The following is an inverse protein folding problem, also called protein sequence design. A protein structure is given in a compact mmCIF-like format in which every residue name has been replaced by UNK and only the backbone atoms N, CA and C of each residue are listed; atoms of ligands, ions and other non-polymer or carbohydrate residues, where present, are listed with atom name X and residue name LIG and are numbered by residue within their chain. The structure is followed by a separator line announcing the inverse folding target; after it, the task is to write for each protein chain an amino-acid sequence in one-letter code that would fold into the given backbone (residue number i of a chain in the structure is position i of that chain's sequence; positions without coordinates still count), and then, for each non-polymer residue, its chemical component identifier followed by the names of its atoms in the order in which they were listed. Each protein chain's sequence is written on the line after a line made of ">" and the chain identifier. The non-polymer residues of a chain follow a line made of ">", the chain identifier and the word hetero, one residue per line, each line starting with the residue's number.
data_IF_331227798951
#
_entry.id   IF_331227798951
#
_cell.length_a   1.000
_cell.length_b   1.000
_cell.length_c   1.000
_cell.angle_alpha   90.00
_cell.angle_beta   90.00
_cell.angle_gamma   90.00
#
_symmetry.space_group_name_H-M   'P 1'
#
loop_
_entity.id
_entity.type
_entity.pdbx_description
1 polymer ?
#
# COMPACT_ATOMS: atom_id res chain seq x y z
N UNK A 1 -10.33 4.33 27.15
CA UNK A 1 -11.02 3.88 26.41
C UNK A 1 -11.33 2.72 26.20
N UNK A 2 -12.55 2.02 25.90
CA UNK A 2 -13.49 0.99 26.05
C UNK A 2 -14.10 0.96 24.63
N UNK A 3 -13.92 -0.38 23.86
CA UNK A 3 -14.94 -0.51 23.15
C UNK A 3 -16.40 -0.96 23.75
N UNK A 4 -17.41 -0.52 22.95
CA UNK A 4 -18.65 -0.75 23.18
C UNK A 4 -19.34 -1.68 21.95
N UNK A 5 -18.95 -1.09 21.03
CA UNK A 5 -19.51 -1.87 19.60
C UNK A 5 -19.36 -1.69 18.38
N UNK A 6 -18.98 -2.42 17.40
CA UNK A 6 -18.37 -2.59 16.00
C UNK A 6 -16.95 -3.20 15.77
N UNK A 7 -16.95 -3.98 16.72
CA UNK A 7 -15.89 -5.21 16.58
C UNK A 7 -15.05 -5.53 15.51
N UNK A 8 -15.70 -5.81 14.58
CA UNK A 8 -15.81 -5.77 13.31
C UNK A 8 -14.83 -4.56 11.98
N UNK A 9 -15.30 -3.68 12.67
CA UNK A 9 -14.67 -2.56 11.93
C UNK A 9 -13.36 -2.04 12.99
N UNK A 10 -12.72 -2.64 13.47
CA UNK A 10 -11.60 -2.44 14.79
C UNK A 10 -10.12 -2.23 13.43
N UNK A 11 -10.33 -2.72 11.92
CA UNK A 11 -9.24 -2.51 11.37
C UNK A 11 -9.30 -1.90 10.23
N UNK A 12 -10.11 -0.50 10.16
CA UNK A 12 -10.58 0.81 10.12
C UNK A 12 -9.19 1.59 10.32
N UNK A 13 -8.46 2.43 9.25
CA UNK A 13 -7.22 2.82 9.17
C UNK A 13 -7.76 4.49 9.91
N UNK A 14 -6.94 5.04 10.46
CA UNK A 14 -7.73 6.04 11.26
C UNK A 14 -6.27 6.96 10.67
N UNK A 15 -6.57 8.10 9.90
CA UNK A 15 -5.88 9.14 9.49
C UNK A 15 -5.57 10.30 10.22
N UNK A 16 -6.73 10.54 11.03
CA UNK A 16 -6.54 12.04 12.20
C UNK A 16 -7.86 11.98 13.09
N UNK A 17 -7.84 12.80 13.90
CA UNK A 17 -9.03 12.48 15.23
C UNK A 17 -9.68 14.54 14.68
N UNK A 18 -11.27 14.19 15.10
CA UNK A 18 -12.36 15.28 14.66
C UNK A 18 -12.90 15.51 16.00
N UNK A 19 -13.07 16.50 16.41
CA UNK A 19 -14.23 16.95 17.51
C UNK A 19 -15.70 17.54 16.43
N UNK A 20 -16.74 16.14 16.72
CA UNK A 20 -17.98 16.46 16.07
C UNK A 20 -19.11 16.33 17.40
N UNK A 21 -19.58 17.63 17.40
CA UNK A 21 -20.55 17.83 18.09
C UNK A 21 -21.90 18.61 17.82
N UNK A 22 -21.74 18.93 16.30
CA UNK A 22 -23.00 19.07 15.47
C UNK A 22 -23.33 18.17 14.17
N UNK A 23 -24.11 18.02 13.70
CA UNK A 23 -24.35 17.55 12.04
C UNK A 23 -24.20 18.64 11.09
N UNK A 24 -23.42 19.46 11.67
CA UNK A 24 -22.78 20.85 10.40
C UNK A 24 -21.67 20.46 10.35
N UNK A 25 -20.55 19.92 11.35
CA UNK A 25 -19.44 19.47 11.41
C UNK A 25 -19.24 18.37 11.07
N UNK A 26 -20.00 17.38 11.36
CA UNK A 26 -19.70 16.07 9.92
C UNK A 26 -19.78 16.31 9.08
N UNK A 27 -20.42 16.72 8.12
CA UNK A 27 -19.73 17.50 6.64
C UNK A 27 -18.77 17.70 6.58
N UNK A 28 -17.50 18.43 7.58
CA UNK A 28 -16.45 18.35 7.11
C UNK A 28 -15.11 17.26 7.12
N UNK A 29 -15.84 16.20 7.77
CA UNK A 29 -15.09 15.23 7.56
C UNK A 29 -14.78 15.00 6.00
N UNK A 30 -13.55 14.08 6.08
CA UNK A 30 -13.28 13.40 4.64
C UNK A 30 -13.14 11.97 4.43
N UNK A 31 -13.13 11.62 5.56
CA UNK A 31 -13.36 10.04 6.14
C UNK A 31 -11.88 9.89 6.50
N UNK A 32 -11.96 8.55 6.98
CA UNK A 32 -10.64 8.37 7.63
C UNK A 32 -10.31 8.86 9.40
N UNK A 33 -11.12 9.50 9.87
CA UNK A 33 -10.91 10.44 10.94
C UNK A 33 -11.34 9.19 12.23
N UNK A 34 -11.15 9.19 13.55
CA UNK A 34 -11.85 9.08 14.60
C UNK A 34 -12.58 10.02 15.00
N UNK A 35 -13.43 10.14 15.33
CA UNK A 35 -14.39 11.28 15.29
C UNK A 35 -14.65 11.49 17.62
N UNK A 36 -14.73 12.30 17.93
CA UNK A 36 -14.87 12.82 19.38
C UNK A 36 -16.60 13.71 19.30
N UNK A 37 -17.16 12.89 20.59
CA UNK A 37 -18.35 13.85 20.91
C UNK A 37 -18.18 13.73 22.45
N UNK A 38 -18.65 15.01 22.71
CA UNK A 38 -19.15 15.66 24.00
C UNK A 38 -20.45 15.14 24.10
N UNK A 39 -21.34 15.32 23.07
CA UNK A 39 -22.63 15.61 23.55
C UNK A 39 -23.30 16.64 23.33
N UNK A 40 -22.45 17.90 23.94
CA UNK A 40 -23.02 19.15 24.27
C UNK A 40 -23.45 19.72 22.92
N UNK A 41 -24.21 19.08 21.86
CA UNK A 41 -24.88 19.84 20.78
C UNK A 41 -26.04 18.88 20.55
N UNK A 42 -25.84 17.69 21.88
CA UNK A 42 -27.64 16.90 21.54
C UNK A 42 -28.75 17.58 21.85
N UNK A 43 -29.40 17.59 20.91
CA UNK A 43 -30.99 17.89 21.37
C UNK A 43 -31.88 17.12 20.84
N UNK A 44 -32.68 17.42 20.89
CA UNK A 44 -34.64 16.63 20.48
C UNK A 44 -34.03 16.28 18.83
N UNK A 45 -33.92 17.10 17.72
CA UNK A 45 -33.35 17.54 16.67
C UNK A 45 -32.07 16.77 15.91
N UNK A 46 -31.29 16.09 17.09
CA UNK A 46 -29.80 15.77 16.51
C UNK A 46 -29.49 14.33 18.20
N UNK A 47 -30.06 13.59 17.99
CA UNK A 47 -29.61 12.34 18.52
C UNK A 47 -28.52 11.61 18.29
N UNK A 48 -28.20 11.23 19.42
CA UNK A 48 -26.76 10.63 19.34
C UNK A 48 -27.04 9.17 18.23
N UNK A 49 -27.85 9.12 17.84
CA UNK A 49 -27.74 7.54 17.14
C UNK A 49 -27.60 8.37 16.11
N UNK A 50 -28.77 9.57 15.81
CA UNK A 50 -28.44 10.49 14.42
C UNK A 50 -27.25 10.86 13.91
N UNK A 51 -26.28 11.61 15.14
CA UNK A 51 -24.82 11.74 15.04
C UNK A 51 -24.24 10.68 14.53
N UNK A 52 -23.84 9.78 14.95
CA UNK A 52 -23.21 8.44 14.36
C UNK A 52 -23.38 7.75 13.23
N UNK A 53 -24.90 8.11 13.00
CA UNK A 53 -24.36 8.03 11.25
C UNK A 53 -24.33 8.72 10.47
N UNK A 54 -24.94 10.05 10.80
CA UNK A 54 -23.99 10.78 9.85
C UNK A 54 -22.83 10.47 10.02
N UNK A 55 -21.59 10.94 11.05
CA UNK A 55 -20.42 10.22 11.05
C UNK A 55 -19.58 8.83 10.27
N UNK A 56 -20.61 7.96 10.44
CA UNK A 56 -20.28 6.90 9.43
C UNK A 56 -20.59 6.92 7.78
N UNK A 57 -21.51 8.07 7.61
CA UNK A 57 -21.99 8.43 5.64
C UNK A 57 -20.75 9.30 5.59
N UNK A 58 -20.14 9.78 6.52
CA UNK A 58 -19.21 10.87 6.33
C UNK A 58 -17.69 9.97 5.96
N UNK A 59 -17.56 8.43 6.20
CA UNK A 59 -16.52 7.31 6.12
C UNK A 59 -15.93 7.78 7.34
N UNK A 60 -15.80 8.22 8.07
CA UNK A 60 -15.34 8.31 9.63
C UNK A 60 -14.42 6.74 9.92
N UNK A 61 -13.88 6.59 10.45
CA UNK A 61 -13.31 5.39 10.55
C UNK A 61 -13.23 4.90 12.40
N UNK A 62 -14.19 5.42 13.17
CA UNK A 62 -14.88 5.11 14.37
C UNK A 62 -15.64 6.46 15.06
N UNK A 63 -15.94 6.49 16.45
CA UNK A 63 -16.23 7.37 17.22
C UNK A 63 -16.19 7.33 18.47
N UNK A 64 -15.32 8.33 19.41
CA UNK A 64 -15.38 7.93 20.67
C UNK A 64 -16.31 8.77 21.32
N UNK A 65 -16.98 8.19 22.07
CA UNK A 65 -18.41 9.00 22.82
C UNK A 65 -17.51 9.38 24.66
N UNK A 66 -17.46 10.48 24.82
CA UNK A 66 -17.70 11.05 26.20
C UNK A 66 -18.88 11.13 26.87
N UNK A 67 -19.02 9.55 28.02
CA UNK A 67 -19.63 9.63 28.62
C UNK A 67 -19.91 10.64 30.63
N UNK A 68 -21.21 11.04 30.28
CA UNK A 68 -21.07 12.26 31.53
C UNK A 68 -22.00 13.04 31.61
N UNK A 69 -22.37 14.30 31.91
CA UNK A 69 -23.77 15.03 32.11
C UNK A 69 -24.25 15.28 30.63
N UNK A 70 -23.82 15.02 29.18
CA UNK A 70 -24.70 15.20 27.90
C UNK A 70 -24.81 14.23 28.02
N UNK A 71 -24.27 12.86 27.67
CA UNK A 71 -24.67 11.66 27.63
C UNK A 71 -24.19 11.06 28.49
N UNK A 72 -25.00 10.19 29.35
CA UNK A 72 -25.28 9.41 30.44
C UNK A 72 -25.23 8.06 30.24
N UNK A 73 -25.36 7.27 29.30
CA UNK A 73 -25.08 6.21 28.62
C UNK A 73 -25.68 5.85 27.56
N UNK A 74 -24.78 5.11 26.43
CA UNK A 74 -25.13 4.54 24.83
C UNK A 74 -26.22 3.96 24.84
N UNK A 75 -27.00 4.25 24.30
CA UNK A 75 -28.12 3.44 24.23
C UNK A 75 -27.95 2.45 23.48
N UNK A 76 -29.04 1.38 23.28
CA UNK A 76 -28.86 0.01 22.69
C UNK A 76 -29.08 0.43 21.28
N UNK A 77 -29.79 1.06 20.49
CA UNK A 77 -30.12 1.58 19.35
C UNK A 77 -28.59 1.93 18.25
N UNK A 78 -27.59 2.79 19.36
CA UNK A 78 -26.57 3.03 18.69
C UNK A 78 -25.55 1.55 18.41
N UNK A 79 -26.12 0.74 19.94
CA UNK A 79 -24.88 0.09 19.60
C UNK A 79 -25.56 -1.64 18.86
N UNK A 80 -26.71 -1.14 18.16
CA UNK A 80 -27.20 -2.53 17.60
C UNK A 80 -26.77 -1.89 16.04
N UNK A 81 -26.88 -0.16 15.65
CA UNK A 81 -26.14 0.34 14.23
C UNK A 81 -25.06 -0.11 14.17
N UNK A 82 -24.40 0.15 15.41
CA UNK A 82 -22.54 -0.02 15.27
C UNK A 82 -21.64 -1.38 14.57
N UNK A 83 -22.80 -2.32 15.76
CA UNK A 83 -22.59 -3.69 14.61
C UNK A 83 -22.91 -4.23 13.54
N UNK A 84 -24.06 -3.95 13.34
CA UNK A 84 -24.80 -4.12 12.09
C UNK A 84 -23.68 -3.39 10.70
N UNK A 85 -23.22 -2.62 11.09
CA UNK A 85 -22.43 -1.44 10.00
C UNK A 85 -20.88 -2.16 10.28
N UNK A 86 -20.42 -2.35 11.68
CA UNK A 86 -19.14 -2.83 11.78
C UNK A 86 -18.16 -1.55 11.61
N UNK A 87 -18.85 -0.64 12.60
CA UNK A 87 -18.72 1.12 12.71
C UNK A 87 -18.15 1.31 14.43
N UNK A 88 -16.65 1.37 14.77
CA UNK A 88 -16.03 1.41 15.97
C UNK A 88 -17.02 2.37 16.83
N UNK A 89 -17.66 1.85 18.21
CA UNK A 89 -17.86 3.07 19.30
C UNK A 89 -17.05 2.65 20.39
N UNK A 90 -16.25 2.89 20.63
CA UNK A 90 -15.95 3.86 22.24
C UNK A 90 -16.55 4.47 22.85
N UNK A 91 -16.31 4.32 24.50
CA UNK A 91 -16.58 5.06 25.49
C UNK A 91 -15.77 5.20 26.02
N UNK A 92 -15.51 6.84 26.49
CA UNK A 92 -14.69 7.30 27.24
C UNK A 92 -15.32 7.96 28.69
N UNK A 93 -15.16 7.60 29.82
CA UNK A 93 -15.53 8.51 30.87
C UNK A 93 -15.51 10.27 30.86
N UNK A 94 -16.70 10.93 31.47
CA UNK A 94 -16.11 12.25 31.86
C UNK A 94 -14.73 12.81 32.60
N UNK A 95 -14.35 12.03 33.51
CA UNK A 95 -13.25 12.40 34.22
C UNK A 95 -11.66 12.53 33.29
N UNK A 96 -11.78 11.90 31.98
CA UNK A 96 -10.57 11.31 31.67
C UNK A 96 -10.83 12.78 30.31
N UNK A 97 -9.95 13.80 30.25
CA UNK A 97 -9.63 14.50 29.04
C UNK A 97 -9.65 13.79 27.79
N UNK A 98 -10.16 14.51 27.19
CA UNK A 98 -10.61 13.67 25.48
C UNK A 98 -9.08 14.17 24.84
N UNK A 99 -9.04 15.58 25.04
CA UNK A 99 -8.23 16.38 24.26
C UNK A 99 -6.16 15.29 24.46
N UNK A 100 -6.22 14.99 25.77
CA UNK A 100 -4.91 14.12 25.90
C UNK A 100 -5.28 12.70 25.44
N UNK A 101 -6.34 12.24 25.11
CA UNK A 101 -6.61 10.94 23.94
C UNK A 101 -5.89 11.33 22.65
N UNK A 102 -6.69 12.30 22.03
CA UNK A 102 -6.38 13.03 20.71
C UNK A 102 -5.21 13.21 20.60
N UNK A 103 -4.20 14.06 21.73
CA UNK A 103 -2.76 14.32 21.25
C UNK A 103 -1.93 13.48 20.87
N UNK A 104 -2.24 12.25 21.69
CA UNK A 104 -1.16 10.59 21.67
C UNK A 104 -2.06 10.30 20.52
N UNK A 105 -3.15 9.99 20.31
CA UNK A 105 -3.83 9.25 18.76
C UNK A 105 -2.70 10.15 17.46
N UNK A 106 -2.79 11.56 17.70
CA UNK A 106 -2.28 12.44 16.67
C UNK A 106 -0.77 12.40 16.96
N UNK A 107 -0.10 12.31 17.82
CA UNK A 107 1.43 11.86 17.91
C UNK A 107 1.81 10.72 17.46
N UNK A 108 0.83 9.70 17.72
CA UNK A 108 1.09 8.08 16.97
C UNK A 108 1.22 8.76 15.37
N UNK A 109 -0.17 8.79 14.99
CA UNK A 109 0.21 8.88 13.37
C UNK A 109 0.71 9.42 13.08
N UNK A 110 1.22 10.97 13.27
CA UNK A 110 2.38 11.41 12.93
C UNK A 110 3.40 10.69 12.91
N UNK A 111 4.22 10.22 13.78
CA UNK A 111 5.36 9.12 14.10
C UNK A 111 5.29 8.27 13.03
N UNK A 112 4.21 7.66 12.56
CA UNK A 112 4.01 6.50 12.00
C UNK A 112 4.69 6.92 10.67
N UNK A 113 3.54 8.33 10.19
CA UNK A 113 4.13 9.06 8.73
C UNK A 113 4.72 9.07 8.88
N UNK A 114 5.82 9.81 9.62
CA UNK A 114 7.22 10.30 9.58
C UNK A 114 8.57 9.00 9.51
N UNK A 115 7.96 7.59 10.03
CA UNK A 115 9.00 6.64 9.81
C UNK A 115 8.48 6.09 8.86
N UNK A 116 7.42 6.14 8.03
CA UNK A 116 7.06 5.64 6.56
C UNK A 116 8.02 6.74 5.78
N UNK A 117 8.03 8.13 5.65
CA UNK A 117 8.97 8.98 4.90
C UNK A 117 10.33 8.82 5.13
N UNK A 118 10.49 7.97 6.42
CA UNK A 118 12.07 8.18 6.53
C UNK A 118 13.05 6.66 6.04
N UNK A 119 11.95 5.64 5.84
CA UNK A 119 12.20 4.29 5.16
C UNK A 119 11.95 4.62 3.66
N UNK A 120 11.48 5.35 3.12
CA UNK A 120 11.03 5.71 1.62
C UNK A 120 12.05 6.44 1.32
N UNK A 121 12.79 7.33 2.35
CA UNK A 121 13.60 7.98 1.03
C UNK A 121 15.23 7.22 1.62
N UNK A 122 15.49 6.21 2.74
CA UNK A 122 16.64 5.59 3.00
C UNK A 122 16.49 4.49 1.40
N UNK A 123 15.07 3.75 1.21
CA UNK A 123 15.21 2.71 0.36
C UNK A 123 15.24 4.01 -1.15
N UNK A 124 15.13 4.98 -1.27
CA UNK A 124 15.24 5.43 -2.44
C UNK A 124 16.97 5.62 -2.41
N UNK A 125 17.34 5.93 -1.63
CA UNK A 125 19.21 6.43 -1.48
C UNK A 125 19.59 4.75 -1.94
N UNK A 126 19.35 3.87 -1.36
CA UNK A 126 19.89 3.04 -1.53
C UNK A 126 19.85 2.19 -3.25
N UNK A 127 18.66 2.71 -3.36
CA UNK A 127 18.52 2.23 -5.16
C UNK A 127 19.19 3.61 -5.71
N UNK A 128 19.31 4.63 -5.83
CA UNK A 128 20.09 5.81 -6.77
C UNK A 128 21.32 5.78 -6.30
N UNK A 129 21.69 5.88 -5.18
CA UNK A 129 22.89 6.50 -4.29
C UNK A 129 23.51 4.72 -3.24
N UNK A 130 23.75 3.84 -4.30
CA UNK A 130 24.23 2.92 -3.64
C UNK A 130 25.72 3.20 -2.89
N UNK A 131 26.44 4.12 -3.82
CA UNK A 131 27.64 3.80 -3.33
C UNK A 131 27.26 5.43 -1.70
N UNK A 132 26.89 5.99 -1.42
CA UNK A 132 26.75 6.57 -0.08
C UNK A 132 25.54 6.17 1.00
N UNK A 133 26.37 4.79 1.52
CA UNK A 133 25.86 3.97 2.64
C UNK A 133 25.05 4.50 3.78
N UNK A 134 25.56 6.17 3.96
CA UNK A 134 25.56 6.55 4.99
C UNK A 134 24.48 7.03 4.97
N UNK A 135 23.72 7.31 3.89
CA UNK A 135 22.44 8.18 3.72
C UNK A 135 21.18 7.06 3.50
N UNK A 136 21.39 5.79 4.07
CA UNK A 136 20.49 4.45 4.28
C UNK A 136 21.09 3.33 4.95
N UNK A 137 21.77 2.89 4.96
CA UNK A 137 22.47 1.87 6.40
C UNK A 137 21.50 1.93 7.37
N UNK A 138 22.12 3.27 8.15
CA UNK A 138 22.00 3.41 9.67
C UNK A 138 20.47 3.68 10.03
N UNK A 139 19.73 4.18 9.01
CA UNK A 139 18.56 4.30 8.93
C UNK A 139 17.68 3.33 8.75
N UNK A 140 17.93 2.27 7.98
CA UNK A 140 17.36 0.99 7.57
C UNK A 140 18.08 -0.25 8.62
N UNK A 141 18.63 0.00 9.47
CA UNK A 141 19.13 -1.03 10.13
C UNK A 141 18.70 -0.75 11.49
N UNK A 142 18.33 0.74 11.70
CA UNK A 142 17.12 0.97 12.93
C UNK A 142 15.45 0.62 12.97
N UNK A 143 15.26 0.15 11.56
CA UNK A 143 13.70 -0.26 11.04
C UNK A 143 13.98 -1.80 11.50
N UNK A 144 15.00 -2.42 11.67
CA UNK A 144 15.16 -3.80 11.43
C UNK A 144 15.86 -4.45 10.45
N UNK A 145 15.82 -4.00 8.88
CA UNK A 145 16.49 -4.18 7.84
C UNK A 145 18.17 -4.49 7.76
N UNK A 146 18.78 -5.49 8.10
CA UNK A 146 20.25 -5.78 8.52
C UNK A 146 20.75 -6.19 7.24
N UNK A 147 22.19 -5.93 7.25
CA UNK A 147 22.97 -5.68 6.13
C UNK A 147 23.15 -7.56 5.98
N UNK A 148 22.85 -8.39 6.42
CA UNK A 148 23.05 -9.45 6.05
C UNK A 148 21.51 -10.49 5.26
N UNK A 149 20.67 -9.55 5.54
CA UNK A 149 19.23 -10.44 5.05
C UNK A 149 19.37 -10.70 3.77
N UNK A 150 18.20 -11.06 3.33
CA UNK A 150 17.87 -11.46 1.76
C UNK A 150 16.98 -10.66 1.08
N UNK A 151 16.74 -9.60 0.64
CA UNK A 151 16.26 -8.43 -0.37
C UNK A 151 15.95 -9.00 -1.44
N UNK A 152 14.43 -8.91 -1.53
CA UNK A 152 13.53 -8.83 -3.09
C UNK A 152 13.16 -8.30 -3.23
N UNK A 153 13.26 -7.10 -4.51
CA UNK A 153 12.48 -5.78 -5.08
C UNK A 153 11.43 -6.31 -5.65
N UNK A 154 10.13 -6.04 -5.69
CA UNK A 154 9.07 -6.04 -6.83
C UNK A 154 8.89 -4.46 -7.04
N UNK A 155 8.62 -4.52 -8.13
CA UNK A 155 8.26 -3.28 -8.89
C UNK A 155 6.45 -3.19 -9.06
N UNK A 156 5.53 -2.14 -8.69
CA UNK A 156 4.36 -2.57 -9.64
C UNK A 156 4.14 -1.07 -10.18
N UNK A 157 4.03 -1.11 -11.29
CA UNK A 157 3.54 -0.47 -12.34
C UNK A 157 2.34 -0.25 -12.79
N UNK A 158 1.69 0.89 -12.73
CA UNK A 158 0.30 1.27 -13.35
C UNK A 158 -0.26 2.11 -14.59
N UNK A 159 -1.30 1.33 -15.71
CA UNK A 159 -0.56 1.84 -17.22
C UNK A 159 -2.30 2.16 -16.91
N UNK A 160 -2.38 3.40 -17.15
CA UNK A 160 -3.89 3.81 -17.98
C UNK A 160 -4.02 4.62 -19.42
N UNK A 161 -4.85 3.69 -20.31
CA UNK A 161 -4.56 4.10 -21.86
C UNK A 161 -3.03 4.04 -22.45
N UNK A 162 -2.36 3.37 -21.94
CA UNK A 162 -0.96 2.98 -22.15
C UNK A 162 0.05 4.17 -21.31
N UNK A 163 -0.41 5.19 -20.09
CA UNK A 163 0.37 5.67 -20.19
C UNK A 163 0.72 4.92 -18.47
N UNK A 164 1.61 5.54 -17.77
CA UNK A 164 2.33 5.76 -16.57
C UNK A 164 1.06 6.10 -16.05
N UNK A 165 0.35 6.03 -14.25
CA UNK A 165 -0.35 6.60 -13.46
C UNK A 165 0.64 7.12 -12.62
N UNK A 166 -0.09 8.28 -12.27
CA UNK A 166 1.02 9.33 -11.54
C UNK A 166 0.39 10.09 -11.09
N UNK A 167 1.00 11.35 -9.85
CA UNK A 167 0.27 11.89 -9.12
C UNK A 167 -0.66 11.03 -7.79
N UNK A 168 -1.74 11.98 -7.93
CA UNK A 168 -2.75 11.65 -6.22
C UNK A 168 -3.10 10.22 -6.49
N UNK A 169 -3.49 9.75 -7.68
CA UNK A 169 -4.03 8.26 -7.93
C UNK A 169 -3.01 7.17 -7.67
N UNK A 170 -1.59 7.69 -8.09
CA UNK A 170 -0.67 6.41 -7.70
C UNK A 170 -0.32 6.66 -5.69
N UNK A 171 -0.86 8.11 -5.52
CA UNK A 171 -0.46 8.08 -3.61
C UNK A 171 -1.49 7.32 -3.47
N UNK A 172 -2.80 7.34 -3.97
CA UNK A 172 -3.70 6.26 -3.14
C UNK A 172 -3.96 5.18 -3.45
N UNK A 173 -2.98 4.31 -4.72
CA UNK A 173 -2.97 3.31 -4.48
C UNK A 173 -1.88 2.81 -3.65
N UNK A 174 -0.72 3.50 -3.43
CA UNK A 174 0.30 3.72 -2.02
C UNK A 174 -0.10 3.42 -1.15
N UNK A 175 -1.29 4.31 -0.80
CA UNK A 175 -1.77 4.14 0.83
C UNK A 175 -2.53 3.16 0.76
N UNK A 176 -3.26 2.91 0.16
CA UNK A 176 -3.82 1.19 0.58
C UNK A 176 -3.58 0.30 0.71
N UNK A 177 -2.05 0.47 -0.64
CA UNK A 177 -1.14 -1.24 -0.18
C UNK A 177 -0.71 -0.79 0.77
N UNK A 178 0.18 -0.25 1.13
CA UNK A 178 0.62 0.42 2.82
C UNK A 178 0.23 -0.30 3.99
N UNK A 179 -1.16 0.39 3.60
CA UNK A 179 -1.74 -0.44 5.03
C UNK A 179 -2.46 -1.57 4.52
N UNK A 180 -2.82 -2.30 3.46
CA UNK A 180 -2.76 -3.90 4.00
C UNK A 180 -1.82 -4.31 4.07
N UNK A 181 -0.44 -3.78 3.68
CA UNK A 181 0.83 -5.04 3.94
C UNK A 181 0.97 -4.69 5.31
N UNK A 182 0.41 -3.41 6.00
CA UNK A 182 1.35 -3.39 7.36
C UNK A 182 0.64 -3.87 8.35
N UNK A 183 -0.54 -4.08 8.17
CA UNK A 183 -1.71 -4.94 8.65
C UNK A 183 -1.29 -6.73 8.45
N UNK A 184 -0.91 -7.12 7.34
CA UNK A 184 -1.40 -8.60 7.09
C UNK A 184 0.19 -9.03 7.01
N UNK A 185 0.80 -8.51 6.64
CA UNK A 185 2.43 -8.67 6.49
C UNK A 185 3.61 -8.08 7.08
N UNK A 186 4.59 -9.14 7.09
CA UNK A 186 5.98 -8.30 7.93
C UNK A 186 6.89 -8.71 7.36
N UNK A 187 8.29 -7.46 7.37
CA UNK A 187 8.92 -8.09 6.57
C UNK A 187 8.99 -7.09 5.13
N UNK A 188 8.08 -6.57 4.85
CA UNK A 188 7.66 -6.17 3.64
C UNK A 188 7.79 -4.41 3.73
N UNK A 189 8.57 -3.60 3.60
CA UNK A 189 8.51 -2.01 2.97
C UNK A 189 7.89 -2.00 1.70
N UNK A 190 7.50 -0.92 1.62
CA UNK A 190 6.76 -0.28 0.67
C UNK A 190 7.36 1.52 0.51
N UNK A 191 7.47 1.79 -0.66
CA UNK A 191 7.50 3.17 -1.22
C UNK A 191 6.95 3.61 -2.73
N UNK A 192 7.17 4.82 -2.90
CA UNK A 192 7.21 5.62 -4.32
C UNK A 192 8.06 5.82 -4.96
N UNK A 193 8.78 5.79 -5.98
CA UNK A 193 9.45 6.06 -6.87
C UNK A 193 9.15 6.70 -8.10
N UNK A 194 9.69 7.90 -8.96
CA UNK A 194 8.28 8.29 -9.72
C UNK A 194 7.36 7.78 -10.20
N UNK A 195 6.50 7.12 -11.24
CA UNK A 195 5.94 6.43 -11.72
C UNK A 195 5.31 5.28 -11.27
N UNK A 196 5.94 4.81 -10.22
CA UNK A 196 5.76 3.06 -9.64
C UNK A 196 5.79 2.90 -7.89
N UNK A 197 5.20 1.98 -7.88
CA UNK A 197 5.16 1.11 -6.81
C UNK A 197 6.45 0.30 -6.04
N UNK A 198 7.16 0.38 -5.26
CA UNK A 198 8.47 -0.52 -5.24
C UNK A 198 7.99 -1.61 -3.67
N UNK A 199 8.02 -2.34 -3.60
CA UNK A 199 7.75 -3.54 -2.43
C UNK A 199 9.18 -4.29 -2.22
N UNK A 200 9.80 -4.37 -1.22
CA UNK A 200 11.00 -4.74 -0.66
C UNK A 200 10.81 -5.86 0.52
N UNK A 201 10.86 -7.08 -0.16
CA UNK A 201 9.84 -8.20 0.85
C UNK A 201 11.71 -8.95 1.43
N UNK A 202 11.98 -8.59 2.85
CA UNK A 202 13.54 -8.97 3.51
C UNK A 202 13.19 -10.11 4.02
N UNK A 203 14.12 -11.27 4.27
CA UNK A 203 14.29 -12.50 4.31
C UNK A 203 12.76 -13.49 4.01
N UNK A 204 12.10 -13.40 2.94
CA UNK A 204 11.34 -14.30 2.27
C UNK A 204 12.29 -15.19 1.61
N UNK A 205 11.57 -16.81 1.70
CA UNK A 205 11.84 -17.78 0.64
C UNK A 205 11.38 -17.80 -0.66
N UNK A 206 11.86 -18.24 -1.65
CA UNK A 206 11.56 -17.88 -2.92
C UNK A 206 10.02 -18.30 -2.63
N UNK A 207 9.52 -19.12 -2.25
CA UNK A 207 7.83 -19.63 -2.23
C UNK A 207 7.17 -18.92 -1.42
N UNK A 208 7.72 -18.72 -0.52
CA UNK A 208 7.16 -17.47 0.20
C UNK A 208 6.71 -15.76 -0.33
N UNK A 209 8.06 -15.78 -1.06
CA UNK A 209 8.15 -14.46 -2.23
C UNK A 209 7.03 -14.67 -3.06
N UNK A 210 6.55 -16.16 -3.83
CA UNK A 210 6.16 -15.72 -4.70
C UNK A 210 4.29 -15.73 -4.40
N UNK A 211 4.35 -16.71 -3.03
CA UNK A 211 2.83 -16.35 -2.37
C UNK A 211 2.70 -15.28 -2.54
N UNK A 212 3.32 -14.96 -2.05
CA UNK A 212 2.88 -13.27 -1.28
C UNK A 212 3.03 -12.18 -2.35
N UNK A 213 3.63 -12.31 -3.22
CA UNK A 213 3.18 -11.00 -4.39
C UNK A 213 2.03 -11.77 -5.26
N UNK A 214 1.83 -12.69 -5.75
CA UNK A 214 0.59 -13.26 -6.38
C UNK A 214 -0.63 -12.87 -5.26
N UNK A 215 -0.59 -13.13 -3.97
CA UNK A 215 -1.83 -12.51 -3.13
C UNK A 215 -1.66 -10.77 -3.32
N UNK A 216 -0.60 -10.11 -3.07
CA UNK A 216 -0.84 -8.70 -3.01
C UNK A 216 -1.04 -8.22 -4.77
N UNK A 217 -0.52 -9.28 -5.88
CA UNK A 217 -1.05 -9.04 -7.14
C UNK A 217 -2.75 -8.61 -7.14
N UNK A 218 -3.45 -10.02 -6.55
CA UNK A 218 -4.67 -10.37 -6.31
C UNK A 218 -5.30 -8.66 -6.20
N UNK A 219 -5.02 -8.14 -5.12
CA UNK A 219 -5.44 -7.31 -4.22
C UNK A 219 -5.65 -6.21 -5.22
N UNK A 220 -4.23 -5.70 -5.91
CA UNK A 220 -3.94 -4.62 -6.14
C UNK A 220 -4.78 -4.80 -7.64
N UNK A 221 -4.87 -5.80 -8.54
CA UNK A 221 -6.10 -5.69 -9.52
C UNK A 221 -7.62 -5.53 -9.17
N UNK A 222 -7.95 -5.68 -7.76
CA UNK A 222 -9.15 -5.41 -7.35
C UNK A 222 -9.14 -3.69 -6.62
N UNK A 223 -8.30 -2.73 -6.83
CA UNK A 223 -7.80 -1.34 -6.42
C UNK A 223 -8.20 -0.88 -7.57
N UNK A 224 -7.51 -1.57 -8.75
CA UNK A 224 -7.59 -0.56 -10.07
C UNK A 224 -8.83 -0.40 -10.54
N UNK A 225 -9.20 0.45 -11.36
CA UNK A 225 -10.50 0.54 -12.41
C UNK A 225 -10.48 -0.18 -13.82
N UNK A 226 -11.72 -0.37 -14.31
CA UNK A 226 -11.52 -0.92 -15.54
C UNK A 226 -10.86 -0.77 -16.87
N UNK A 227 -10.05 0.47 -16.49
CA UNK A 227 -9.24 1.63 -17.70
C UNK A 227 -7.70 1.14 -17.45
N UNK A 228 -7.35 0.65 -15.85
CA UNK A 228 -5.96 0.99 -15.55
C UNK A 228 -5.75 -0.44 -15.39
N UNK A 229 -4.27 -1.00 -15.75
CA UNK A 229 -3.74 -2.50 -15.56
C UNK A 229 -2.49 -1.89 -14.71
N UNK A 230 -2.17 -3.53 -13.91
CA UNK A 230 -1.32 -3.71 -13.12
C UNK A 230 -0.09 -4.50 -13.82
N UNK A 231 1.08 -4.10 -13.89
CA UNK A 231 2.23 -4.56 -14.04
C UNK A 231 3.14 -4.64 -12.81
N UNK A 232 3.23 -6.30 -12.44
CA UNK A 232 4.18 -6.55 -11.39
C UNK A 232 5.27 -7.53 -11.89
N UNK A 233 6.57 -6.58 -11.64
CA UNK A 233 7.69 -7.46 -11.87
C UNK A 233 8.53 -7.51 -10.80
N UNK A 234 9.03 -9.21 -10.34
CA UNK A 234 9.76 -9.50 -9.05
C UNK A 234 11.11 -10.17 -9.52
N UNK A 235 11.54 -9.13 -8.91
CA UNK A 235 13.24 -9.35 -9.03
C UNK A 235 13.85 -10.84 -8.29
N UNK A 236 15.31 -10.91 -9.00
CA UNK A 236 16.35 -11.32 -8.26
C UNK A 236 16.57 -11.24 -6.68
N UNK A 237 16.28 -12.41 -5.79
CA UNK A 237 16.99 -12.28 -4.31
C UNK A 237 18.63 -11.99 -4.10
N UNK A 238 18.94 -11.11 -3.44
CA UNK A 238 20.01 -10.86 -3.27
C UNK A 238 19.96 -10.71 -1.83
N UNK A 239 21.56 -11.05 -0.98
CA UNK A 239 21.72 -11.01 -0.09
C UNK A 239 22.66 -9.49 -0.14
N UNK A 240 22.54 -8.92 1.41
CA UNK A 240 23.06 -7.99 1.80
C UNK A 240 22.22 -6.07 1.79
N UNK A 241 21.85 -5.66 2.11
CA UNK A 241 21.20 -4.67 1.56
C UNK A 241 21.71 -3.11 0.71
N UNK A 242 23.56 -3.34 1.01
CA UNK A 242 24.35 -2.88 0.05
C UNK A 242 24.13 -3.23 -1.23
N UNK A 243 23.32 -4.30 -1.74
CA UNK A 243 23.45 -4.65 -2.47
C UNK A 243 22.17 -4.76 -3.23
N UNK A 244 20.84 -3.78 -2.55
CA UNK A 244 19.97 -3.88 -2.77
C UNK A 244 19.38 -3.63 -3.99
N UNK A 245 20.17 -2.22 -4.88
CA UNK A 245 20.27 -1.60 -5.81
C UNK A 245 20.22 -2.61 -6.86
N UNK A 246 20.73 -3.31 -6.52
CA UNK A 246 20.95 -4.65 -7.81
C UNK A 246 19.75 -5.27 -8.05
N UNK A 247 19.36 -5.53 -7.36
CA UNK A 247 17.86 -6.62 -7.35
C UNK A 247 16.40 -5.48 -7.98
N UNK A 248 16.53 -4.08 -7.23
CA UNK A 248 15.85 -2.75 -7.52
C UNK A 248 16.36 -2.70 -9.54
N UNK A 249 17.13 -2.88 -10.19
CA UNK A 249 17.66 -2.21 -11.54
C UNK A 249 17.28 -3.83 -12.05
N UNK A 250 17.01 -4.97 -11.31
CA UNK A 250 16.39 -6.12 -12.23
C UNK A 250 14.84 -6.02 -12.05
N UNK A 251 13.96 -5.28 -10.95
CA UNK A 251 12.71 -5.09 -10.99
C UNK A 251 12.09 -3.95 -12.03
N UNK A 252 13.35 -3.36 -12.29
CA UNK A 252 12.95 -1.74 -12.94
C UNK A 252 12.75 -2.32 -14.56
N UNK A 253 14.01 -2.86 -14.73
CA UNK A 253 14.12 -3.54 -16.36
C UNK A 253 13.29 -4.37 -16.57
N UNK A 254 12.97 -5.53 -15.75
CA UNK A 254 11.89 -6.78 -16.61
C UNK A 254 10.39 -6.22 -16.19
N UNK A 255 9.84 -4.27 -15.60
CA UNK A 255 8.76 -4.07 -15.52
C UNK A 255 8.41 -3.07 -17.02
N UNK A 256 9.82 -2.62 -17.26
CA UNK A 256 9.72 -1.79 -18.85
C UNK A 256 9.62 -3.04 -20.02
N UNK A 257 9.96 -4.31 -19.90
CA UNK A 257 9.83 -5.66 -20.54
C UNK A 257 8.24 -5.32 -20.56
N UNK A 258 7.79 -5.87 -19.51
CA UNK A 258 6.26 -6.59 -18.81
C UNK A 258 5.03 -5.40 -19.62
N UNK A 259 5.62 -4.21 -19.98
CA UNK A 259 5.06 -3.05 -20.39
C UNK A 259 4.73 -3.09 -21.45
N UNK A 260 5.78 -3.27 -22.32
CA UNK A 260 6.24 -3.37 -23.73
C UNK A 260 5.57 -4.23 -24.42
N UNK A 261 5.84 -5.65 -24.06
CA UNK A 261 5.45 -6.97 -25.03
C UNK A 261 5.30 -8.11 -23.60
N UNK A 262 4.56 -8.82 -24.74
CA UNK A 262 4.38 -10.45 -23.77
C UNK A 262 5.58 -11.01 -23.61
N UNK A 263 5.94 -11.21 -22.05
CA UNK A 263 7.10 -12.10 -21.99
C UNK A 263 6.70 -13.75 -21.62
N UNK A 264 7.99 -14.38 -22.56
CA UNK A 264 7.65 -16.17 -21.75
C UNK A 264 7.35 -16.48 -20.01
N UNK A 265 6.82 -16.99 -19.59
CA UNK A 265 6.44 -17.29 -18.05
C UNK A 265 5.76 -15.61 -17.37
N UNK A 266 5.06 -15.05 -18.10
CA UNK A 266 4.15 -13.93 -17.61
C UNK A 266 3.10 -14.83 -17.02
N UNK A 267 2.15 -14.42 -15.83
CA UNK A 267 0.99 -14.72 -15.27
C UNK A 267 0.27 -13.56 -15.95
N UNK A 268 -1.21 -14.11 -16.76
CA UNK A 268 -1.90 -12.75 -16.99
C UNK A 268 -3.11 -12.59 -16.54
N UNK A 269 -4.02 -11.75 -15.91
CA UNK A 269 -5.69 -11.82 -15.72
C UNK A 269 -6.07 -10.52 -16.18
N UNK A 270 -7.45 -10.56 -16.05
CA UNK A 270 -8.30 -9.45 -16.64
C UNK A 270 -7.49 -7.78 -16.02
N UNK A 271 -6.99 -7.84 -14.76
CA UNK A 271 -6.51 -6.70 -14.21
C UNK A 271 -5.27 -6.33 -14.43
N UNK A 272 -4.39 -7.07 -14.93
CA UNK A 272 -3.11 -7.00 -15.20
C UNK A 272 -2.13 -8.55 -15.41
N UNK A 273 -0.70 -8.17 -15.58
CA UNK A 273 0.64 -9.14 -15.47
C UNK A 273 1.36 -9.28 -14.42
N UNK A 274 1.54 -10.81 -13.70
CA UNK A 274 2.95 -10.42 -13.03
C UNK A 274 4.00 -11.26 -13.62
N UNK A 275 5.37 -11.17 -13.23
CA UNK A 275 5.90 -11.59 -13.45
C UNK A 275 7.47 -12.07 -12.91
N UNK A 276 7.68 -13.14 -12.33
CA UNK A 276 9.24 -13.66 -11.56
C UNK A 276 10.17 -14.03 -12.50
N UNK A 277 11.59 -13.07 -12.03
CA UNK A 277 13.14 -13.80 -12.48
C UNK A 277 13.33 -14.96 -12.91
N UNK A 278 12.87 -15.92 -12.42
CA UNK A 278 13.17 -16.81 -12.44
C UNK A 278 12.18 -17.74 -13.57
N UNK A 279 11.20 -17.57 -14.27
CA UNK A 279 10.57 -17.57 -14.58
C UNK A 279 10.78 -16.79 -16.55
N UNK A 280 11.45 -15.71 -16.66
CA UNK A 280 11.97 -15.36 -17.63
C UNK A 280 13.24 -16.23 -18.90
N UNK A 281 13.28 -17.22 -18.46
CA UNK A 281 14.19 -18.24 -19.04
C UNK A 281 15.48 -17.43 -20.02
N UNK A 282 15.82 -17.39 -21.26
CA UNK A 282 16.49 -16.56 -22.16
C UNK A 282 16.78 -15.26 -21.76
N UNK A 283 15.67 -14.93 -21.33
CA UNK A 283 15.33 -13.44 -20.98
C UNK A 283 16.58 -12.52 -19.82
N UNK A 284 16.32 -13.36 -18.92
CA UNK A 284 17.10 -13.16 -17.48
C UNK A 284 18.88 -13.07 -18.19
N UNK A 285 19.21 -13.59 -19.19
CA UNK A 285 20.83 -12.92 -19.79
C UNK A 285 20.61 -11.63 -20.68
N UNK A 286 19.81 -11.93 -21.47
CA UNK A 286 19.60 -10.35 -21.84
C UNK A 286 18.97 -9.18 -20.62
N UNK A 287 18.39 -9.41 -19.85
CA UNK A 287 18.59 -8.33 -18.44
C UNK A 287 20.18 -8.14 -18.28
N UNK A 288 21.23 -9.20 -17.92
CA UNK A 288 22.17 -8.74 -17.69
C UNK A 288 23.31 -7.89 -18.72
N UNK A 289 22.39 -7.73 -19.88
CA UNK A 289 23.67 -7.50 -20.80
C UNK A 289 23.14 -5.63 -21.03
N UNK A 290 24.20 -4.78 -20.76
CA UNK A 290 24.31 -3.11 -20.04
C UNK A 290 24.28 -2.63 -22.29
N UNK A 291 24.47 -3.60 -22.73
CA UNK A 291 24.62 -2.60 -24.55
C UNK A 291 22.94 -2.52 -24.71
N UNK A 292 22.34 -1.71 -24.76
CA UNK A 292 20.74 -1.55 -25.30
C UNK A 292 20.84 -1.68 -27.05
N UNK A 293 21.90 -1.47 -27.44
CA UNK A 293 21.50 -1.47 -28.99
C UNK A 293 22.08 -2.88 -29.15
N UNK A 294 23.13 -3.47 -28.41
CA UNK A 294 23.33 -5.02 -28.85
C UNK A 294 22.09 -6.06 -28.65
N UNK A 295 21.07 -5.46 -27.36
CA UNK A 295 19.60 -6.11 -27.38
C UNK A 295 18.80 -5.99 -28.19
N UNK A 296 18.50 -4.51 -29.07
CA UNK A 296 18.17 -4.48 -30.12
C UNK A 296 17.93 -4.85 -31.12
N UNK A 297 19.59 -5.12 -32.10
CA UNK A 297 20.10 -5.28 -32.95
C UNK A 297 19.50 -7.14 -32.59
N UNK A 298 20.09 -7.74 -31.55
CA UNK A 298 19.67 -9.73 -31.39
C UNK A 298 18.49 -9.99 -31.50
N UNK A 299 17.45 -8.71 -30.93
CA UNK A 299 16.08 -9.07 -30.93
C UNK A 299 15.65 -8.73 -32.52
N UNK A 300 16.29 -7.87 -33.31
CA UNK A 300 15.70 -7.84 -34.35
C UNK A 300 15.87 -9.25 -35.87
N UNK A 301 17.43 -9.15 -35.18
CA UNK A 301 17.70 -10.37 -36.05
C UNK A 301 16.90 -11.83 -35.95
N UNK A 302 17.00 -12.42 -34.62
CA UNK A 302 16.09 -13.24 -34.06
C UNK A 302 14.76 -13.31 -34.23
N UNK A 303 14.06 -12.17 -34.34
CA UNK A 303 13.01 -12.29 -34.25
C UNK A 303 12.18 -12.35 -35.83
N UNK A 304 12.89 -11.58 -36.39
CA UNK A 304 12.97 -11.57 -38.36
C UNK A 304 13.13 -13.26 -38.95
N UNK A 305 13.65 -13.55 -38.36
CA UNK A 305 14.29 -14.94 -38.80
C UNK A 305 13.11 -16.21 -38.08
N UNK A 306 12.46 -16.29 -37.25
CA UNK A 306 11.68 -16.85 -36.32
C UNK A 306 10.25 -16.26 -37.35
N UNK A 307 10.00 -15.40 -37.85
CA UNK A 307 8.76 -15.04 -38.84
C UNK A 307 8.99 -15.95 -40.34
N UNK A 308 10.34 -15.63 -41.16
CA UNK A 308 10.33 -16.22 -42.13
C UNK A 308 11.12 -17.54 -42.36
N UNK A 309 11.19 -18.56 -41.34
CA UNK A 309 11.23 -19.94 -41.53
C UNK A 309 9.23 -20.42 -41.43
N UNK A 310 8.82 -20.07 -40.92
CA UNK A 310 7.40 -20.38 -40.56
C UNK A 310 6.47 -19.90 -42.33
N UNK A 311 7.54 -19.07 -43.12
CA UNK A 311 6.58 -19.42 -44.12
C UNK A 311 7.40 -20.24 -45.51
N UNK A 312 8.12 -21.03 -44.98
CA UNK A 312 8.95 -22.15 -46.08
C UNK A 312 8.13 -23.45 -45.64
N UNK A 313 7.88 -23.20 -44.82
CA UNK A 313 6.97 -24.61 -44.63
C UNK A 313 5.26 -25.07 -45.20
N UNK A 314 4.88 -24.09 -46.32
CA UNK A 314 3.27 -24.28 -46.51
C UNK A 314 3.79 -24.08 -48.36
N UNK A 315 4.65 -25.30 -48.74
CA UNK A 315 4.96 -24.46 -50.11
C UNK A 315 5.23 -26.73 -50.42
#
# INVERSE_FOLDING_TARGET
>A
MKLVAGETGLDHEVSWTHMVDSDTISAFLQGQELTFTTGLGLNENLTLLRLVKEVWRNKASGIVINTGPYISEIGQDVIDFANEKGFPVFEVPWRVRMAEIMRIICFAITKEQQNAIEVATALNNAFLCPSQEELYVSALMRKGYFTDSAYTVVNVCVLEDNDRVTGTRLEQILSKLSSHIRCNYNGILCCAQDKQILLVLCDYSDEACRKTTERIFQILCRMVCQKEQIFVSVSKQISGIRQIYKSYQFAEKMSDLLCVCQVPGEQSTDGGKIIFYKDLGIYRVLLTLTDKEAIKEYLADTVCLLYTSDAADDL
#
